data_IF_894248989080
#
_entry.id   IF_894248989080
#
_cell.length_a   1.000
_cell.length_b   1.000
_cell.length_c   1.000
_cell.angle_alpha   90.00
_cell.angle_beta   90.00
_cell.angle_gamma   90.00
#
_symmetry.space_group_name_H-M   'P 1'
#
loop_
_entity.id
_entity.type
_entity.pdbx_description
1 polymer ?
#
# COMPACT_ATOMS: atom_id res chain seq x y z
N UNK A 1 7.82 24.26 -6.02
CA UNK A 1 6.58 24.03 -5.92
C UNK A 1 7.26 22.31 -4.71
N UNK A 2 8.01 21.80 -5.50
CA UNK A 2 8.62 20.16 -4.74
C UNK A 2 8.78 20.33 -3.04
N UNK A 3 9.50 21.72 -2.60
CA UNK A 3 9.64 22.04 -1.30
C UNK A 3 8.41 22.29 -0.48
N UNK A 4 7.38 22.46 -1.17
CA UNK A 4 5.86 22.20 -0.29
C UNK A 4 5.40 21.38 -0.55
N UNK A 5 5.35 20.52 -1.34
CA UNK A 5 4.77 19.20 -1.84
C UNK A 5 4.98 17.91 -0.63
N UNK A 6 6.65 18.17 -0.65
CA UNK A 6 7.81 17.40 0.35
C UNK A 6 7.23 18.19 2.28
N UNK A 7 6.78 19.36 2.19
CA UNK A 7 6.68 19.36 4.07
C UNK A 7 5.03 19.09 4.06
N UNK A 8 4.25 19.28 3.39
CA UNK A 8 2.78 18.55 3.43
C UNK A 8 2.61 17.29 3.55
N UNK A 9 3.49 16.58 2.78
CA UNK A 9 3.21 14.69 2.34
C UNK A 9 3.84 14.38 3.78
N UNK A 10 5.23 15.03 4.37
CA UNK A 10 5.96 14.58 5.95
C UNK A 10 4.75 15.30 6.81
N UNK A 11 4.24 16.30 7.24
CA UNK A 11 2.96 16.79 7.58
C UNK A 11 2.09 15.24 7.82
N UNK A 12 1.60 15.51 6.94
CA UNK A 12 0.25 14.29 7.33
C UNK A 12 0.66 12.92 7.83
N UNK A 13 1.74 12.76 7.03
CA UNK A 13 2.57 11.42 7.75
C UNK A 13 3.08 11.43 8.98
N UNK A 14 3.18 12.58 9.76
CA UNK A 14 4.00 12.46 10.91
C UNK A 14 2.62 12.32 12.01
N UNK A 15 1.47 13.61 11.45
CA UNK A 15 -0.09 13.09 12.20
C UNK A 15 -0.51 11.88 12.69
N UNK A 16 -0.61 11.42 11.11
CA UNK A 16 -0.74 9.98 11.11
C UNK A 16 -0.21 8.99 11.84
N UNK A 17 1.37 9.52 11.91
CA UNK A 17 2.31 8.36 12.86
C UNK A 17 1.51 8.80 14.15
N UNK A 18 1.44 10.29 14.52
CA UNK A 18 1.65 10.45 15.97
C UNK A 18 0.43 9.82 16.76
N UNK A 19 -0.90 9.84 15.63
CA UNK A 19 -2.08 9.37 16.02
C UNK A 19 -2.53 8.00 16.57
N UNK A 20 -1.07 7.10 15.78
CA UNK A 20 -0.98 5.58 15.72
C UNK A 20 -0.77 5.16 17.09
N UNK A 21 0.23 6.32 17.68
CA UNK A 21 1.17 5.87 19.47
C UNK A 21 -0.46 5.66 20.07
N UNK A 22 -1.39 6.34 20.24
CA UNK A 22 -2.58 6.16 21.43
C UNK A 22 -3.49 5.20 21.04
N UNK A 23 -3.80 4.39 19.96
CA UNK A 23 -4.81 3.17 19.75
C UNK A 23 -4.30 2.50 18.84
N UNK A 24 -4.25 1.33 19.28
CA UNK A 24 -3.85 -0.09 17.86
C UNK A 24 -4.77 -0.23 17.04
N UNK A 25 -6.48 -0.04 17.71
CA UNK A 25 -7.60 -0.40 16.39
C UNK A 25 -7.57 0.88 15.12
N UNK A 26 -7.29 2.39 15.74
CA UNK A 26 -6.79 3.32 15.17
C UNK A 26 -5.69 3.54 13.96
N UNK A 27 -4.60 2.98 14.84
CA UNK A 27 -3.36 2.65 14.25
C UNK A 27 -3.72 2.14 13.02
N UNK A 28 -4.22 0.68 12.86
CA UNK A 28 -4.59 -0.41 11.78
C UNK A 28 -5.46 0.35 10.66
N UNK A 29 -6.49 1.09 11.28
CA UNK A 29 -7.16 2.13 10.19
C UNK A 29 -6.66 3.03 9.31
N UNK A 30 -5.90 3.85 10.34
CA UNK A 30 -4.79 4.63 10.06
C UNK A 30 -4.19 4.09 8.69
N UNK A 31 -3.02 3.39 9.17
CA UNK A 31 -1.97 2.34 7.87
C UNK A 31 -2.59 2.15 6.39
N UNK A 32 -4.55 1.88 6.79
CA UNK A 32 -4.78 0.72 6.25
C UNK A 32 -5.48 1.50 4.89
N UNK A 33 -5.66 3.08 5.00
CA UNK A 33 -6.21 3.87 4.49
C UNK A 33 -4.92 4.82 3.13
N UNK A 34 -5.02 4.78 1.97
CA UNK A 34 -3.99 4.72 0.90
C UNK A 34 -3.52 6.26 0.88
N UNK A 35 -3.55 7.01 2.10
CA UNK A 35 -2.92 8.05 2.00
C UNK A 35 -1.91 8.47 1.53
N UNK A 36 -0.70 8.34 0.86
CA UNK A 36 0.44 8.77 -0.07
C UNK A 36 -0.24 8.31 -1.20
N UNK A 37 -1.40 7.49 -1.55
CA UNK A 37 -1.71 7.62 -2.79
C UNK A 37 -3.46 8.75 -3.09
N UNK A 38 -3.76 8.81 -2.44
CA UNK A 38 -4.37 9.75 -2.20
C UNK A 38 -3.71 11.58 -2.50
N UNK A 39 -2.68 11.62 -1.57
CA UNK A 39 -1.82 12.82 -1.81
C UNK A 39 -1.46 12.92 -3.48
N UNK A 40 -0.71 11.86 -4.28
CA UNK A 40 -0.66 11.72 -5.13
C UNK A 40 -1.54 12.35 -6.03
N UNK A 41 -2.78 11.59 -5.84
CA UNK A 41 -4.07 11.76 -7.13
C UNK A 41 -4.32 13.35 -7.01
N UNK A 42 -4.18 13.96 -5.76
CA UNK A 42 -4.28 15.32 -5.75
C UNK A 42 -3.63 16.12 -6.44
N UNK A 43 -2.28 15.98 -6.44
CA UNK A 43 -1.46 16.54 -6.59
C UNK A 43 -1.40 16.13 -8.19
N UNK A 44 -1.97 15.02 -8.88
CA UNK A 44 -1.90 14.82 -10.57
C UNK A 44 -2.60 15.74 -10.45
N UNK A 45 -3.57 16.09 -10.13
CA UNK A 45 -4.76 16.87 -10.51
C UNK A 45 -4.54 18.07 -10.28
N UNK A 46 -3.65 18.99 -9.49
CA UNK A 46 -3.07 20.03 -9.60
C UNK A 46 -2.43 20.53 -10.31
N UNK A 47 -1.26 19.72 -11.17
CA UNK A 47 -0.73 19.23 -11.92
C UNK A 47 -1.18 19.35 -13.42
N UNK A 48 -2.37 19.27 -13.35
CA UNK A 48 -3.37 19.19 -14.44
C UNK A 48 -3.24 17.94 -15.66
N UNK A 49 -3.17 16.78 -14.67
CA UNK A 49 -3.27 15.56 -15.39
C UNK A 49 -4.72 15.31 -15.75
N UNK A 50 -4.78 14.43 -16.76
CA UNK A 50 -6.18 13.94 -16.92
C UNK A 50 -7.26 12.93 -16.01
N UNK A 51 -8.17 13.14 -15.99
CA UNK A 51 -8.65 12.07 -15.43
C UNK A 51 -9.03 10.48 -15.93
N UNK A 52 -8.16 10.14 -17.01
CA UNK A 52 -8.00 9.05 -16.89
C UNK A 52 -6.62 8.45 -16.93
N UNK A 53 -5.56 9.37 -16.47
CA UNK A 53 -4.52 9.04 -15.85
C UNK A 53 -4.58 8.69 -14.49
N UNK A 54 -5.63 9.54 -14.20
CA UNK A 54 -5.82 9.22 -11.96
C UNK A 54 -6.48 8.45 -11.84
N UNK A 55 -7.74 7.73 -12.89
CA UNK A 55 -8.29 6.46 -12.88
C UNK A 55 -7.30 5.38 -13.16
N UNK A 56 -6.18 5.39 -14.34
CA UNK A 56 -5.62 4.54 -14.55
C UNK A 56 -4.24 4.34 -12.83
N UNK A 57 -4.13 5.30 -12.39
CA UNK A 57 -3.47 5.50 -11.64
C UNK A 57 -4.19 4.61 -10.34
N UNK A 58 -5.43 5.03 -9.60
CA UNK A 58 -6.11 4.06 -8.68
C UNK A 58 -6.51 2.86 -9.31
N UNK A 59 -6.71 2.43 -10.46
CA UNK A 59 -6.98 0.91 -10.80
C UNK A 59 -5.97 0.22 -10.43
N UNK A 60 -4.32 0.48 -11.25
CA UNK A 60 -3.07 -0.35 -11.10
C UNK A 60 -3.03 -0.12 -9.85
N UNK A 61 -3.36 0.81 -8.73
CA UNK A 61 -3.07 0.74 -7.02
C UNK A 61 -4.18 -0.52 -6.31
N UNK A 62 -5.24 -0.47 -7.45
CA UNK A 62 -6.29 -1.63 -6.60
C UNK A 62 -5.57 -2.84 -6.65
N UNK A 63 -5.22 -3.07 -7.97
CA UNK A 63 -4.58 -4.41 -8.29
C UNK A 63 -3.33 -4.99 -6.86
N UNK A 64 -2.68 -4.20 -7.25
CA UNK A 64 -1.16 -4.47 -6.24
C UNK A 64 -1.63 -3.96 -4.92
N UNK A 65 -2.58 -3.55 -4.27
CA UNK A 65 -2.90 -4.25 -3.14
C UNK A 65 -3.44 -5.43 -2.51
N UNK A 66 -4.90 -6.26 -3.81
CA UNK A 66 -4.43 -7.96 -3.45
C UNK A 66 -3.15 -8.47 -3.12
N UNK A 67 -2.48 -8.28 -3.31
CA UNK A 67 -1.19 -9.43 -3.39
C UNK A 67 -0.84 -9.21 -2.03
N UNK A 68 -0.72 -8.14 -1.40
CA UNK A 68 0.13 -7.56 -0.23
C UNK A 68 -1.39 -7.86 1.13
N UNK A 69 -2.81 -8.09 0.77
CA UNK A 69 -3.68 -8.73 1.82
C UNK A 69 -3.52 -10.09 2.67
N UNK A 70 -2.52 -10.68 1.66
CA UNK A 70 -2.47 -12.23 2.30
C UNK A 70 -1.38 -11.93 3.70
N UNK A 71 -0.53 -11.02 3.62
CA UNK A 71 0.46 -10.76 4.23
C UNK A 71 -0.11 -10.58 5.94
N UNK A 72 -0.89 -9.39 5.91
CA UNK A 72 -1.93 -9.25 7.05
C UNK A 72 -2.30 -10.18 7.71
N UNK A 73 -2.94 -11.53 7.29
CA UNK A 73 -3.24 -12.82 8.21
C UNK A 73 -2.44 -13.33 8.28
N UNK A 74 -0.78 -13.51 7.19
CA UNK A 74 -0.22 -14.76 7.57
C UNK A 74 0.63 -14.49 8.64
N UNK A 75 1.47 -12.99 8.64
CA UNK A 75 2.04 -12.53 9.65
C UNK A 75 1.74 -12.71 11.43
N UNK A 76 0.37 -12.38 11.46
CA UNK A 76 -0.17 -12.77 12.90
C UNK A 76 -0.22 -13.91 13.14
N UNK A 77 -0.58 -14.50 12.26
CA UNK A 77 -0.97 -16.71 12.30
C UNK A 77 0.27 -17.06 12.70
N UNK A 78 1.50 -17.01 12.00
CA UNK A 78 2.59 -17.08 11.97
C UNK A 78 3.30 -17.10 13.98
N UNK A 79 3.25 -15.42 13.84
CA UNK A 79 3.71 -15.09 15.79
C UNK A 79 2.48 -15.82 16.28
N UNK A 80 1.49 -16.17 16.33
CA UNK A 80 0.63 -17.10 17.38
C UNK A 80 0.86 -18.02 17.49
N UNK A 81 1.53 -18.94 16.27
CA UNK A 81 2.47 -20.05 16.58
C UNK A 81 3.92 -20.33 17.02
N UNK A 82 4.13 -19.02 17.40
CA UNK A 82 5.28 -18.92 18.30
C UNK A 82 6.97 -18.88 17.02
N UNK A 83 6.46 -18.61 15.91
CA UNK A 83 7.42 -18.45 14.82
C UNK A 83 7.82 -17.44 15.64
N UNK A 84 9.48 -17.28 15.25
CA UNK A 84 10.43 -16.09 15.60
C UNK A 84 9.69 -15.01 14.11
N UNK A 85 10.15 -13.61 14.99
CA UNK A 85 9.69 -12.56 14.39
C UNK A 85 10.08 -12.19 12.37
N UNK A 86 11.81 -12.82 13.09
CA UNK A 86 12.29 -12.36 11.59
C UNK A 86 11.80 -13.62 10.52
N UNK A 87 11.53 -14.90 10.71
CA UNK A 87 11.10 -16.63 9.84
C UNK A 87 10.14 -15.57 9.53
N UNK A 88 9.25 -15.18 10.47
CA UNK A 88 7.85 -15.51 9.92
C UNK A 88 7.88 -13.81 8.66
N UNK A 89 8.51 -12.64 8.87
CA UNK A 89 8.55 -11.76 8.08
C UNK A 89 9.24 -12.06 7.00
N UNK A 90 10.61 -12.83 7.12
CA UNK A 90 11.28 -13.45 5.65
C UNK A 90 10.15 -14.55 4.79
N UNK A 91 9.16 -14.87 5.81
CA UNK A 91 8.28 -16.02 4.96
C UNK A 91 7.10 -15.11 4.36
N UNK A 92 6.79 -13.84 4.96
CA UNK A 92 5.66 -12.88 4.32
C UNK A 92 6.10 -12.38 3.13
N UNK A 93 7.15 -12.13 3.25
CA UNK A 93 8.08 -11.11 1.81
C UNK A 93 8.19 -12.12 0.53
N UNK A 94 8.47 -13.85 0.65
CA UNK A 94 8.63 -14.52 -0.14
C UNK A 94 7.50 -14.85 -0.75
N UNK A 95 6.30 -14.52 0.00
CA UNK A 95 4.74 -15.17 -0.31
C UNK A 95 4.57 -13.87 -0.64
N UNK A 96 4.56 -12.12 -0.54
CA UNK A 96 3.49 -10.92 -1.56
C UNK A 96 4.50 -11.13 -2.42
N UNK A 97 6.08 -11.57 -2.69
CA UNK A 97 6.91 -11.59 -4.43
C UNK A 97 6.40 -12.68 -5.40
N UNK A 98 5.47 -13.54 -4.96
CA UNK A 98 5.15 -15.02 -5.51
C UNK A 98 3.68 -14.95 -5.75
N UNK A 99 2.97 -14.33 -4.94
CA UNK A 99 1.50 -13.24 -5.10
C UNK A 99 1.42 -12.47 -6.70
N UNK A 100 2.38 -11.11 -6.18
CA UNK A 100 2.81 -10.28 -7.01
C UNK A 100 2.88 -10.63 -8.66
N UNK A 101 4.00 -11.55 -8.70
CA UNK A 101 4.45 -12.21 -9.59
C UNK A 101 3.10 -13.02 -10.26
N UNK A 102 2.69 -13.44 -9.58
CA UNK A 102 1.40 -14.57 -9.91
C UNK A 102 0.40 -13.63 -10.33
N UNK A 103 -0.47 -12.21 -9.55
CA UNK A 103 -1.17 -11.75 -10.42
C UNK A 103 -1.03 -10.98 -11.66
N UNK A 104 0.18 -10.24 -11.57
CA UNK A 104 0.68 -9.78 -12.95
C UNK A 104 0.66 -11.17 -13.77
N UNK A 105 1.02 -11.87 -13.73
CA UNK A 105 0.80 -12.87 -14.64
C UNK A 105 -0.47 -13.16 -15.04
N UNK A 106 -1.70 -13.13 -14.07
CA UNK A 106 -2.96 -13.87 -14.31
C UNK A 106 -3.32 -12.54 -15.58
N UNK A 107 -3.44 -11.29 -14.66
CA UNK A 107 -3.57 -9.75 -14.99
C UNK A 107 -3.45 -9.68 -16.58
N UNK A 108 -2.15 -10.10 -17.07
CA UNK A 108 -1.55 -10.21 -18.38
C UNK A 108 -2.18 -11.16 -19.57
N UNK A 109 -2.66 -12.42 -19.04
CA UNK A 109 -3.19 -13.01 -19.36
C UNK A 109 -5.16 -12.92 -19.90
N UNK A 110 -5.50 -11.34 -18.96
CA UNK A 110 -6.78 -11.33 -19.37
C UNK A 110 -6.76 -9.77 -19.89
N UNK A 111 -5.54 -9.53 -20.57
CA UNK A 111 -5.43 -8.16 -21.43
C UNK A 111 -5.02 -7.12 -20.32
N UNK A 112 -5.07 -7.01 -19.15
CA UNK A 112 -4.74 -5.99 -18.16
C UNK A 112 -3.08 -5.97 -18.11
N UNK A 113 -2.52 -4.80 -18.95
CA UNK A 113 -1.12 -4.87 -18.45
C UNK A 113 -0.78 -3.92 -17.57
N UNK A 114 -0.42 -4.27 -16.25
CA UNK A 114 0.09 -3.32 -15.05
C UNK A 114 1.24 -3.27 -15.16
N UNK A 115 2.40 -3.62 -15.83
CA UNK A 115 4.07 -3.78 -16.42
C UNK A 115 3.81 -3.87 -17.42
#
# INVERSE_FOLDING_TARGET
MDIAKLFLTALVVLMVTKVQIFHDRLSALLVALPLTSLLAMIWMRVEGQDASRIANHAQGTFWFVLPTLPMFLLLPWMLRHGWGFGTALAANCILTVILFLGLVAILKRVGINLL
#
